data_IF_525838636869
#
_entry.id   IF_525838636869
#
_cell.length_a   1.000
_cell.length_b   1.000
_cell.length_c   1.000
_cell.angle_alpha   90.00
_cell.angle_beta   90.00
_cell.angle_gamma   90.00
#
_symmetry.space_group_name_H-M   'P 1'
#
loop_
_entity.id
_entity.type
_entity.pdbx_description
1 polymer ?
#
# COMPACT_ATOMS: atom_id res chain seq x y z
N UNK A 1 -7.26 24.50 3.16
CA UNK A 1 -6.84 25.59 2.14
C UNK A 1 -6.29 24.94 0.60
N UNK A 2 -6.52 25.66 -0.43
CA UNK A 2 -5.70 24.87 -1.63
C UNK A 2 -4.07 25.12 -1.52
N UNK A 3 -3.59 24.80 -2.06
CA UNK A 3 -2.20 24.76 -2.05
C UNK A 3 -1.27 25.91 -2.32
N UNK A 4 -1.52 26.34 -3.77
CA UNK A 4 -1.48 27.73 -3.93
C UNK A 4 -1.16 29.00 -3.13
N UNK A 5 -2.59 28.89 -2.38
CA UNK A 5 -3.08 29.85 -1.46
C UNK A 5 -2.20 29.67 -0.41
N UNK A 6 -2.19 28.65 0.28
CA UNK A 6 -1.36 28.02 1.59
C UNK A 6 0.18 28.37 1.74
N UNK A 7 0.98 28.11 0.25
CA UNK A 7 2.25 28.64 -0.13
C UNK A 7 2.61 30.04 0.02
N UNK A 8 1.46 30.71 -0.50
CA UNK A 8 1.27 32.23 -0.39
C UNK A 8 1.04 32.95 0.31
N UNK A 9 0.53 32.37 1.45
CA UNK A 9 0.21 33.16 2.89
C UNK A 9 1.10 32.89 3.92
N UNK A 10 1.51 31.56 4.19
CA UNK A 10 2.63 30.98 4.63
C UNK A 10 3.13 29.69 3.95
N UNK A 11 4.03 30.87 3.58
CA UNK A 11 5.78 30.34 2.80
C UNK A 11 6.62 29.21 3.48
N UNK A 12 6.40 29.85 4.79
CA UNK A 12 7.90 28.60 5.18
C UNK A 12 7.33 27.74 6.18
N UNK A 13 5.98 27.84 6.38
CA UNK A 13 5.49 26.40 6.72
C UNK A 13 5.79 25.09 5.82
N UNK A 14 5.28 23.85 6.41
CA UNK A 14 5.99 22.64 5.67
C UNK A 14 5.00 22.09 5.98
N UNK A 15 4.77 21.16 4.30
CA UNK A 15 3.52 20.30 4.36
C UNK A 15 3.89 18.85 4.21
N UNK A 16 2.92 18.10 5.50
CA UNK A 16 3.28 16.84 5.73
C UNK A 16 2.17 15.96 4.86
N UNK A 17 2.02 14.84 4.54
CA UNK A 17 1.45 13.79 4.72
C UNK A 17 1.15 13.12 5.15
N UNK A 18 -0.01 12.72 6.46
CA UNK A 18 -0.53 11.96 7.26
C UNK A 18 -0.22 10.53 6.68
N UNK A 19 0.27 9.57 7.06
CA UNK A 19 0.36 8.38 6.68
C UNK A 19 -0.08 7.03 7.53
N UNK A 20 -0.24 7.68 9.20
CA UNK A 20 -0.30 7.04 10.03
C UNK A 20 -1.12 7.54 11.26
N UNK A 21 -1.86 7.43 11.44
CA UNK A 21 -2.39 7.92 12.69
C UNK A 21 -3.11 7.19 14.10
N UNK A 22 -2.37 6.37 14.72
CA UNK A 22 -2.54 5.71 16.14
C UNK A 22 -3.04 6.20 16.91
N UNK A 23 -4.16 7.28 17.43
CA UNK A 23 -4.55 7.74 18.39
C UNK A 23 -4.56 7.00 19.78
N UNK A 24 -4.32 5.12 20.51
CA UNK A 24 -4.46 4.71 20.97
C UNK A 24 -2.75 4.34 21.76
N UNK A 25 -1.61 4.13 20.65
CA UNK A 25 -0.35 4.32 21.08
C UNK A 25 0.26 5.61 21.04
N UNK A 26 -0.64 6.82 20.41
CA UNK A 26 -0.40 8.11 20.70
C UNK A 26 0.91 8.18 19.63
N UNK A 27 0.94 7.75 18.22
CA UNK A 27 1.86 7.61 17.09
C UNK A 27 1.17 8.56 16.16
N UNK A 28 2.27 9.31 15.46
CA UNK A 28 1.54 9.83 14.17
C UNK A 28 3.03 9.32 13.24
N UNK A 29 2.95 8.93 12.31
CA UNK A 29 3.75 8.49 11.15
C UNK A 29 3.39 9.49 9.61
N UNK A 30 4.37 10.77 9.42
CA UNK A 30 4.31 11.63 8.39
C UNK A 30 5.43 11.62 7.74
N UNK A 31 5.22 11.95 6.22
CA UNK A 31 5.91 11.96 5.32
C UNK A 31 6.08 13.19 4.77
N UNK A 32 6.91 13.84 3.58
CA UNK A 32 6.61 14.94 3.04
C UNK A 32 6.05 15.31 1.57
N UNK A 33 5.56 16.05 1.43
CA UNK A 33 4.46 16.47 0.36
C UNK A 33 5.43 16.45 -1.20
N UNK A 34 7.06 17.25 -0.81
CA UNK A 34 7.54 16.69 -1.98
C UNK A 34 9.40 17.00 -1.41
N UNK A 35 10.37 16.80 -2.10
CA UNK A 35 11.93 16.88 -1.44
C UNK A 35 12.27 18.33 -1.24
N UNK A 36 10.99 19.92 -1.60
CA UNK A 36 11.62 21.29 -1.06
C UNK A 36 10.83 20.74 0.18
N UNK A 37 9.93 20.80 0.55
CA UNK A 37 9.54 20.50 1.73
C UNK A 37 10.31 19.70 2.68
N UNK A 38 10.98 19.09 2.66
CA UNK A 38 11.78 17.82 3.45
C UNK A 38 13.37 18.73 3.28
N UNK A 39 13.59 19.67 2.27
CA UNK A 39 14.63 19.94 2.81
C UNK A 39 14.50 21.86 3.51
N UNK A 40 13.48 21.83 3.74
CA UNK A 40 13.13 23.23 4.69
C UNK A 40 13.25 22.58 5.93
N UNK A 41 12.11 21.23 5.65
CA UNK A 41 12.43 20.52 7.53
C UNK A 41 13.58 19.94 8.02
N UNK A 42 14.92 19.68 7.26
CA UNK A 42 15.71 19.90 6.83
C UNK A 42 16.81 21.24 7.54
N UNK A 43 16.54 21.97 7.07
CA UNK A 43 16.98 22.95 7.63
C UNK A 43 17.18 23.39 9.05
N UNK A 44 15.56 23.50 9.16
CA UNK A 44 14.69 24.15 9.99
C UNK A 44 15.09 23.21 11.66
N UNK A 45 15.57 21.99 11.52
CA UNK A 45 15.73 20.81 12.28
C UNK A 45 17.29 20.60 12.33
N UNK A 46 17.91 21.43 11.55
CA UNK A 46 19.64 22.12 11.32
C UNK A 46 20.28 19.96 10.67
N UNK A 47 19.11 19.50 10.57
CA UNK A 47 19.21 17.79 10.14
C UNK A 47 20.35 17.62 8.99
N UNK A 48 20.70 16.75 8.34
CA UNK A 48 21.77 16.48 7.54
C UNK A 48 20.82 16.09 6.46
N UNK A 49 20.45 16.96 4.97
CA UNK A 49 19.84 16.91 4.05
C UNK A 49 20.78 15.58 3.40
N UNK A 50 19.49 14.23 3.33
CA UNK A 50 20.09 13.34 2.15
C UNK A 50 19.00 12.44 1.69
N UNK A 51 18.62 13.13 0.19
CA UNK A 51 17.17 12.42 -0.23
C UNK A 51 17.75 11.19 -0.53
N UNK A 52 18.50 10.25 -0.12
CA UNK A 52 18.77 9.05 -0.44
C UNK A 52 18.08 8.41 1.07
N UNK A 53 18.60 8.63 2.06
CA UNK A 53 18.16 8.13 3.38
C UNK A 53 16.48 8.17 3.17
N UNK A 54 16.05 7.62 4.41
CA UNK A 54 14.44 7.52 4.39
C UNK A 54 14.02 8.84 5.21
N UNK A 55 12.56 9.27 4.43
CA UNK A 55 12.46 10.66 4.68
C UNK A 55 11.11 10.52 5.72
N UNK A 56 10.41 9.34 6.10
CA UNK A 56 9.13 9.53 6.96
C UNK A 56 9.89 9.99 8.42
N UNK A 57 8.88 10.91 9.45
CA UNK A 57 8.72 10.89 10.29
C UNK A 57 7.83 10.56 11.51
N UNK A 58 8.26 9.89 12.30
CA UNK A 58 7.49 8.88 13.55
C UNK A 58 7.35 9.86 14.88
N UNK A 59 6.46 10.55 15.05
CA UNK A 59 5.89 11.41 16.47
C UNK A 59 5.58 10.18 17.10
N UNK A 60 5.72 10.36 18.50
CA UNK A 60 5.41 9.54 19.71
C UNK A 60 5.02 10.54 20.89
N UNK A 61 4.18 9.47 21.77
CA UNK A 61 3.10 10.64 22.56
C UNK A 61 2.61 11.63 22.29
N UNK A 62 2.12 11.80 20.86
CA UNK A 62 0.99 12.86 20.30
C UNK A 62 -0.12 12.91 21.12
N UNK A 63 -0.75 14.17 21.62
CA UNK A 63 -1.54 14.62 22.33
C UNK A 63 -2.29 15.89 21.53
N UNK A 64 -1.99 16.09 20.65
CA UNK A 64 -2.78 16.96 19.81
C UNK A 64 -4.21 16.84 19.67
N UNK A 65 -4.84 17.69 18.63
CA UNK A 65 -6.13 17.21 17.88
C UNK A 65 -6.13 16.07 16.95
N UNK A 66 -7.11 15.78 16.95
CA UNK A 66 -7.48 14.04 15.81
C UNK A 66 -7.25 14.82 14.39
N UNK A 67 -6.41 14.19 13.59
CA UNK A 67 -5.80 14.00 12.49
C UNK A 67 -6.46 13.51 11.99
N UNK A 68 -6.37 13.37 10.30
CA UNK A 68 -7.12 11.97 9.81
C UNK A 68 -5.90 11.92 8.67
N UNK A 69 -5.77 10.21 8.67
CA UNK A 69 -4.87 9.79 7.47
C UNK A 69 -5.29 10.15 6.10
N UNK A 70 -4.29 10.18 5.37
CA UNK A 70 -4.28 10.85 3.89
C UNK A 70 -4.86 11.75 3.64
N UNK A 71 -3.97 12.61 3.91
CA UNK A 71 -4.39 14.22 4.29
C UNK A 71 -3.51 14.66 4.43
N UNK A 72 -3.31 16.00 3.91
CA UNK A 72 -2.30 17.19 3.93
C UNK A 72 -2.35 17.90 5.15
N UNK A 73 -1.39 18.31 6.07
CA UNK A 73 -1.26 19.30 6.99
C UNK A 73 -0.26 19.91 6.69
N UNK A 74 -0.13 21.19 7.33
CA UNK A 74 1.07 22.28 7.46
C UNK A 74 1.34 22.42 9.16
N UNK A 75 2.63 22.15 8.96
CA UNK A 75 3.46 22.00 10.31
C UNK A 75 4.44 23.30 10.01
N UNK A 76 4.15 24.25 11.32
CA UNK A 76 4.92 25.64 11.06
C UNK A 76 6.19 25.33 11.68
N UNK A 77 7.60 26.27 10.96
CA UNK A 77 8.89 26.68 11.15
C UNK A 77 8.99 26.36 12.52
N UNK A 78 8.47 27.22 13.48
CA UNK A 78 8.59 27.22 14.77
C UNK A 78 8.75 26.08 15.52
N UNK A 79 7.64 25.27 14.94
CA UNK A 79 7.48 23.68 16.04
C UNK A 79 8.18 23.27 15.51
N UNK A 80 9.00 22.82 14.38
CA UNK A 80 10.31 22.20 13.79
C UNK A 80 11.59 22.67 14.90
N UNK A 81 11.63 24.04 14.48
CA UNK A 81 12.80 24.22 15.38
C UNK A 81 12.90 24.18 16.67
N UNK A 82 11.48 23.51 17.58
CA UNK A 82 11.89 23.77 19.11
C UNK A 82 11.79 22.43 19.37
N UNK A 83 11.45 21.52 18.02
CA UNK A 83 11.93 20.14 18.29
C UNK A 83 13.39 19.66 18.19
N UNK A 84 14.03 20.40 17.72
CA UNK A 84 15.44 20.35 17.21
C UNK A 84 16.15 21.04 18.39
N UNK A 85 15.88 22.51 19.46
CA UNK A 85 16.52 23.09 20.09
C UNK A 85 16.39 22.30 21.44
N UNK A 86 15.33 21.50 21.64
CA UNK A 86 14.60 21.39 22.81
C UNK A 86 15.51 19.51 22.98
N UNK A 87 16.27 19.09 21.87
CA UNK A 87 16.50 17.98 21.66
C UNK A 87 15.24 16.68 21.70
N UNK A 88 13.89 16.72 21.24
CA UNK A 88 13.35 15.85 20.81
C UNK A 88 13.04 14.99 20.22
N UNK A 89 14.05 15.44 19.07
CA UNK A 89 14.31 14.61 17.25
C UNK A 89 15.84 13.80 17.65
N UNK A 90 15.44 12.49 17.31
CA UNK A 90 16.26 11.33 17.44
C UNK A 90 16.36 10.66 16.12
N UNK A 91 17.48 10.37 15.49
CA UNK A 91 17.54 9.59 14.16
C UNK A 91 17.20 8.06 14.45
N UNK A 92 16.21 7.62 13.44
CA UNK A 92 15.82 6.68 13.31
C UNK A 92 16.44 5.13 13.14
N UNK A 93 17.29 4.66 13.80
CA UNK A 93 18.49 4.15 12.88
C UNK A 93 17.58 2.44 12.74
N UNK A 94 18.50 1.82 11.36
CA UNK A 94 17.83 0.59 10.94
C UNK A 94 16.48 0.43 10.54
N UNK A 95 15.99 1.25 9.77
CA UNK A 95 15.14 1.63 9.35
C UNK A 95 15.05 1.71 7.93
N UNK A 96 14.40 1.64 6.63
CA UNK A 96 13.80 2.03 5.62
C UNK A 96 13.14 3.29 5.28
N UNK A 97 11.91 3.20 6.29
CA UNK A 97 10.92 4.36 5.89
C UNK A 97 11.28 5.51 6.64
N UNK A 98 11.70 5.18 8.32
CA UNK A 98 11.40 5.87 9.01
C UNK A 98 13.24 7.20 9.25
N UNK A 99 13.00 8.34 9.18
CA UNK A 99 14.31 9.05 9.20
C UNK A 99 14.67 9.25 10.62
N UNK A 100 13.56 10.27 11.33
CA UNK A 100 13.86 10.32 12.63
C UNK A 100 12.26 10.24 13.51
N UNK A 101 12.64 9.89 14.86
CA UNK A 101 11.71 10.08 15.41
C UNK A 101 11.48 11.28 16.36
N UNK A 102 10.58 11.85 16.95
CA UNK A 102 10.34 13.05 17.89
C UNK A 102 9.51 12.39 19.19
N UNK A 103 10.28 12.33 20.24
CA UNK A 103 9.79 12.40 21.54
C UNK A 103 8.55 13.75 22.22
N UNK A 104 7.65 13.38 21.98
CA UNK A 104 6.30 14.72 22.64
C UNK A 104 6.24 14.61 24.31
N UNK A 105 6.57 13.68 25.19
CA UNK A 105 6.32 13.15 26.38
C UNK A 105 6.52 14.44 27.20
N UNK A 106 7.01 15.15 27.14
CA UNK A 106 8.06 16.76 27.72
C UNK A 106 7.33 17.41 27.01
N UNK A 107 6.40 17.50 25.51
CA UNK A 107 6.56 18.49 24.39
C UNK A 107 5.00 19.68 25.50
N UNK A 108 5.59 20.62 25.51
CA UNK A 108 4.73 21.93 25.77
C UNK A 108 3.38 22.34 24.70
N UNK A 109 2.47 21.42 24.29
CA UNK A 109 1.28 21.80 23.28
C UNK A 109 0.88 23.03 23.84
N UNK A 110 1.44 24.37 23.84
CA UNK A 110 0.93 25.13 23.93
C UNK A 110 0.15 25.93 22.95
N UNK A 111 0.79 25.48 21.50
CA UNK A 111 0.62 25.23 19.89
C UNK A 111 -0.06 23.98 19.36
N UNK A 112 -0.68 23.96 18.64
CA UNK A 112 -0.88 22.54 17.73
C UNK A 112 0.33 21.67 16.60
N UNK A 113 0.26 21.13 16.64
CA UNK A 113 1.31 20.70 15.90
C UNK A 113 0.87 21.05 14.28
N UNK A 114 0.01 20.35 14.21
CA UNK A 114 -0.93 20.13 12.70
C UNK A 114 -1.62 21.47 12.90
N UNK A 115 -1.34 22.32 12.19
CA UNK A 115 -2.46 23.74 12.52
C UNK A 115 -3.44 23.40 11.06
N UNK A 116 -3.25 23.42 10.08
CA UNK A 116 -4.27 23.20 8.91
C UNK A 116 -3.90 21.90 7.64
N UNK A 117 -5.55 21.61 7.43
CA UNK A 117 -5.57 20.67 6.44
C UNK A 117 -5.48 21.43 5.05
N UNK A 118 -4.38 21.02 4.32
CA UNK A 118 -4.00 21.45 3.00
C UNK A 118 -4.55 20.74 1.94
N UNK A 119 -5.29 21.04 1.08
CA UNK A 119 -5.90 20.67 -0.34
C UNK A 119 -5.18 20.96 -1.55
N UNK A 120 -4.71 20.05 -2.33
CA UNK A 120 -3.96 19.69 -2.84
C UNK A 120 -3.93 19.21 -4.50
N UNK A 121 -5.26 18.95 -4.43
CA UNK A 121 -6.02 18.47 -5.63
C UNK A 121 -6.01 19.54 -6.82
N UNK A 122 -5.81 20.70 -7.02
CA UNK A 122 -5.39 21.40 -8.67
C UNK A 122 -3.98 21.15 -9.04
N UNK A 123 -2.75 21.32 -7.85
CA UNK A 123 -1.54 20.89 -8.14
C UNK A 123 -1.04 19.76 -7.93
N UNK A 124 -1.58 19.00 -7.61
CA UNK A 124 -1.14 17.66 -7.60
C UNK A 124 -1.26 16.61 -8.45
N UNK A 125 -2.21 17.01 -9.31
CA UNK A 125 -2.85 16.58 -10.99
C UNK A 125 -1.73 16.88 -12.48
N UNK A 126 -0.59 17.91 -11.82
CA UNK A 126 0.52 18.34 -12.52
C UNK A 126 1.73 18.39 -12.22
N UNK A 127 1.90 17.60 -10.82
CA UNK A 127 3.19 17.91 -10.15
C UNK A 127 3.58 15.99 -9.72
N UNK A 128 2.75 15.46 -9.24
CA UNK A 128 2.35 14.19 -8.88
C UNK A 128 1.76 12.92 -9.58
N UNK A 129 1.45 13.38 -10.79
CA UNK A 129 0.88 12.23 -11.50
C UNK A 129 2.11 11.28 -11.95
N UNK A 130 2.22 10.22 -12.00
CA UNK A 130 3.60 8.78 -12.54
C UNK A 130 3.04 9.07 -14.28
N UNK A 131 3.93 9.03 -14.93
CA UNK A 131 3.75 8.71 -16.29
C UNK A 131 4.18 7.07 -16.07
N UNK A 132 3.29 6.46 -17.14
CA UNK A 132 3.15 5.29 -17.54
C UNK A 132 2.29 4.99 -18.33
N UNK A 133 1.66 3.83 -19.09
CA UNK A 133 0.86 3.37 -20.14
C UNK A 133 -0.31 3.22 -19.00
N UNK A 134 -1.81 3.32 -19.64
CA UNK A 134 -2.80 3.75 -18.48
C UNK A 134 -3.76 2.27 -18.96
N UNK A 135 -3.29 1.39 -20.01
CA UNK A 135 -4.10 0.73 -21.03
C UNK A 135 -2.80 -0.33 -20.30
N UNK A 136 -4.11 -1.63 -20.16
CA UNK A 136 -2.93 -2.81 -19.98
C UNK A 136 -3.18 -4.10 -21.36
N UNK A 137 -3.62 -3.24 -22.05
CA UNK A 137 -3.97 -4.47 -23.71
C UNK A 137 -3.37 -5.05 -24.16
N UNK A 138 -1.83 -4.61 -23.91
CA UNK A 138 -1.02 -5.43 -24.16
C UNK A 138 0.03 -6.09 -23.33
N UNK A 139 -0.58 -6.55 -22.22
CA UNK A 139 -0.28 -7.82 -21.49
C UNK A 139 -0.97 -9.13 -20.99
N UNK A 140 -0.31 -9.95 -22.10
CA UNK A 140 -0.89 -11.20 -21.98
C UNK A 140 -0.36 -11.73 -20.97
N UNK A 141 -0.93 -12.39 -20.39
CA UNK A 141 -0.86 -13.76 -19.20
C UNK A 141 -1.56 -15.20 -19.76
N UNK A 142 -0.05 -15.72 -19.67
CA UNK A 142 -0.37 -17.17 -20.37
C UNK A 142 -0.42 -18.11 -19.19
N UNK A 143 -1.41 -18.87 -19.07
CA UNK A 143 -1.35 -18.89 -17.85
C UNK A 143 -1.82 -20.66 -18.23
N UNK A 144 -1.37 -21.61 -19.26
CA UNK A 144 -1.70 -23.26 -19.65
C UNK A 144 -0.38 -23.70 -18.83
N UNK A 145 -1.01 -24.56 -17.84
CA UNK A 145 0.18 -25.17 -16.75
C UNK A 145 -0.87 -25.32 -15.10
N UNK A 146 0.57 -26.06 -14.79
CA UNK A 146 -0.35 -25.61 -13.10
C UNK A 146 0.21 -24.39 -12.24
N UNK A 147 -0.67 -24.28 -11.99
CA UNK A 147 -1.14 -22.89 -11.36
C UNK A 147 -0.96 -22.92 -10.00
N UNK A 148 -0.31 -22.23 -9.15
CA UNK A 148 -0.25 -22.15 -7.89
C UNK A 148 -0.28 -20.50 -7.46
N UNK A 149 -0.70 -20.32 -6.23
CA UNK A 149 -0.15 -19.20 -5.70
C UNK A 149 -0.02 -19.28 -4.36
N UNK A 150 1.28 -18.52 -4.34
CA UNK A 150 2.29 -18.32 -2.73
C UNK A 150 2.01 -16.58 -2.33
N UNK A 151 1.25 -17.21 -0.48
CA UNK A 151 1.11 -16.04 0.10
C UNK A 151 1.99 -16.03 1.00
N UNK A 152 2.96 -14.74 1.25
CA UNK A 152 4.07 -15.30 1.26
C UNK A 152 3.99 -14.58 2.85
N UNK A 153 4.68 -15.24 3.87
CA UNK A 153 4.78 -14.85 5.59
C UNK A 153 5.99 -13.76 5.61
N UNK A 154 5.35 -12.39 5.23
CA UNK A 154 5.99 -11.32 5.54
C UNK A 154 6.37 -10.53 7.04
N UNK A 155 5.42 -11.48 7.87
CA UNK A 155 4.96 -10.42 8.86
C UNK A 155 3.67 -10.08 9.26
N UNK A 156 3.90 -8.86 8.87
CA UNK A 156 2.78 -7.80 8.63
C UNK A 156 2.91 -6.91 7.17
N UNK A 157 1.73 -6.86 6.43
CA UNK A 157 1.76 -6.08 5.22
C UNK A 157 1.44 -7.42 3.86
N UNK A 158 1.66 -7.28 3.00
CA UNK A 158 1.11 -7.90 1.88
C UNK A 158 2.01 -8.62 0.72
N UNK A 159 2.10 -9.57 0.21
CA UNK A 159 3.06 -10.02 -0.73
C UNK A 159 2.34 -11.20 -1.41
N UNK A 160 2.44 -11.59 -2.22
CA UNK A 160 1.75 -13.15 -3.27
C UNK A 160 2.30 -12.99 -4.71
N UNK A 161 2.68 -14.39 -5.01
CA UNK A 161 2.65 -14.61 -6.08
C UNK A 161 2.18 -15.48 -6.59
N UNK A 162 2.28 -15.20 -8.14
CA UNK A 162 1.28 -16.27 -9.45
C UNK A 162 2.21 -16.55 -9.91
N UNK A 163 2.66 -18.36 -9.87
CA UNK A 163 3.48 -19.32 -10.50
C UNK A 163 3.18 -20.29 -11.33
N UNK A 164 3.49 -20.46 -12.25
CA UNK A 164 3.23 -21.23 -13.19
C UNK A 164 4.32 -22.06 -13.59
N UNK A 165 3.76 -23.71 -13.18
CA UNK A 165 4.88 -24.52 -13.80
C UNK A 165 6.45 -24.59 -12.97
N UNK A 166 6.22 -23.71 -11.98
CA UNK A 166 7.80 -23.23 -11.09
C UNK A 166 8.49 -21.96 -11.37
N UNK A 167 7.77 -21.58 -12.50
CA UNK A 167 7.74 -19.78 -13.10
C UNK A 167 6.89 -18.76 -12.46
N UNK A 168 7.88 -17.74 -11.88
CA UNK A 168 7.25 -17.00 -10.85
C UNK A 168 6.89 -16.21 -12.68
N UNK A 169 4.88 -15.72 -12.37
CA UNK A 169 4.59 -15.14 -13.57
C UNK A 169 4.60 -13.28 -13.15
N UNK A 170 3.80 -13.39 -11.93
CA UNK A 170 3.26 -12.17 -11.25
C UNK A 170 3.52 -12.42 -9.88
N UNK A 171 3.92 -11.24 -9.36
CA UNK A 171 3.81 -10.34 -8.31
C UNK A 171 2.94 -9.74 -7.55
N UNK A 172 1.95 -9.55 -6.56
CA UNK A 172 1.07 -9.00 -6.18
C UNK A 172 1.46 -8.10 -4.97
N UNK A 173 1.89 -6.57 -5.02
CA UNK A 173 2.47 -6.64 -3.79
C UNK A 173 4.06 -7.15 -3.32
N UNK A 174 4.28 -6.08 -2.63
CA UNK A 174 5.84 -6.38 -1.71
C UNK A 174 6.55 -5.59 -0.64
N UNK A 175 5.14 -5.97 0.38
CA UNK A 175 5.26 -5.04 1.54
C UNK A 175 5.77 -6.24 2.45
N UNK A 176 6.10 -5.37 3.62
CA UNK A 176 6.40 -6.11 5.43
C UNK A 176 5.97 -5.09 6.36
N UNK A 177 6.02 -5.30 7.35
CA UNK A 177 5.83 -4.40 8.51
C UNK A 177 6.68 -3.34 7.99
N UNK A 178 6.30 -2.27 9.42
CA UNK A 178 6.78 -0.64 9.05
C UNK A 178 8.17 -0.77 9.94
N UNK A 179 7.97 -1.48 11.21
CA UNK A 179 9.28 -1.70 11.97
C UNK A 179 10.57 -2.63 11.67
N UNK A 180 10.20 -3.08 10.47
CA UNK A 180 11.24 -4.21 10.23
C UNK A 180 12.15 -3.72 9.62
N UNK A 181 13.12 -4.57 10.27
CA UNK A 181 14.68 -4.07 9.95
C UNK A 181 14.85 -4.62 8.86
N UNK A 182 16.02 -3.24 7.80
CA UNK A 182 16.94 -3.90 6.55
C UNK A 182 17.15 -5.16 6.83
N UNK A 183 17.58 -5.57 7.31
CA UNK A 183 18.38 -7.13 7.72
C UNK A 183 17.26 -8.11 7.26
N UNK A 184 15.95 -8.09 8.20
CA UNK A 184 14.51 -8.82 8.03
C UNK A 184 14.33 -8.40 6.34
N UNK A 185 14.18 -7.48 6.01
CA UNK A 185 13.65 -7.10 4.49
C UNK A 185 15.00 -7.66 3.21
N UNK A 186 16.01 -7.79 3.60
CA UNK A 186 16.70 -8.08 2.81
C UNK A 186 16.82 -9.51 2.97
N UNK A 187 16.43 -10.26 3.63
CA UNK A 187 16.25 -11.97 3.72
C UNK A 187 15.33 -12.02 3.47
N UNK A 188 13.93 -11.62 3.13
CA UNK A 188 12.84 -11.74 2.62
C UNK A 188 12.72 -11.55 0.67
N UNK A 189 13.52 -10.34 0.49
CA UNK A 189 13.98 -10.62 -0.65
C UNK A 189 14.94 -11.26 -1.54
N UNK A 190 15.92 -11.81 -0.68
CA UNK A 190 16.98 -12.91 -1.17
C UNK A 190 16.37 -14.35 -1.64
N UNK A 191 15.14 -14.57 -0.43
CA UNK A 191 14.26 -15.76 -0.55
C UNK A 191 13.13 -16.13 -2.17
N UNK A 192 13.27 -14.72 -2.62
CA UNK A 192 12.33 -15.03 -4.33
C UNK A 192 14.10 -14.66 -5.15
N UNK A 193 14.60 -13.67 -5.04
CA UNK A 193 15.48 -13.06 -5.94
C UNK A 193 15.94 -13.62 -7.09
N UNK A 194 16.09 -15.33 -6.57
CA UNK A 194 17.27 -15.27 -7.84
C UNK A 194 16.01 -16.11 -8.82
N UNK A 195 15.19 -16.48 -8.31
CA UNK A 195 13.65 -17.05 -9.29
C UNK A 195 13.40 -15.63 -9.77
N UNK A 196 12.87 -14.35 -9.57
CA UNK A 196 12.76 -13.03 -10.08
C UNK A 196 13.68 -12.87 -11.18
N UNK A 197 14.70 -12.97 -11.08
CA UNK A 197 16.07 -12.61 -11.97
C UNK A 197 15.51 -13.68 -13.21
N UNK A 198 15.22 -14.62 -12.91
CA UNK A 198 15.35 -15.53 -14.40
C UNK A 198 14.33 -15.43 -14.91
N UNK A 199 12.91 -15.70 -14.09
CA UNK A 199 11.71 -15.46 -14.70
C UNK A 199 11.01 -14.37 -15.35
N UNK A 200 11.42 -13.32 -14.20
CA UNK A 200 11.06 -11.96 -14.62
C UNK A 200 9.56 -11.50 -14.55
N UNK A 201 9.10 -11.86 -13.10
CA UNK A 201 7.49 -11.53 -13.35
C UNK A 201 7.02 -10.01 -13.75
N UNK A 202 5.64 -10.09 -14.06
CA UNK A 202 4.99 -8.58 -13.65
C UNK A 202 4.55 -7.94 -12.21
N UNK A 203 4.97 -7.17 -11.90
CA UNK A 203 4.78 -6.58 -10.65
C UNK A 203 3.34 -5.76 -10.50
N UNK A 204 2.89 -5.69 -9.56
CA UNK A 204 1.19 -4.80 -9.65
C UNK A 204 1.67 -4.76 -8.42
N UNK A 205 1.51 -3.53 -7.94
CA UNK A 205 0.92 -2.76 -6.20
C UNK A 205 -0.27 -2.07 -6.75
N UNK A 206 -0.83 -3.26 -5.32
CA UNK A 206 -2.68 -2.31 -5.34
C UNK A 206 -2.78 -1.04 -5.21
N UNK A 207 -1.56 -0.08 -3.71
CA UNK A 207 -1.81 0.96 -3.73
C UNK A 207 -0.83 1.11 -2.99
N UNK A 208 -0.38 2.50 -2.79
CA UNK A 208 0.85 3.14 -2.03
C UNK A 208 0.42 3.43 -0.80
N UNK A 209 0.42 2.20 0.15
CA UNK A 209 0.49 2.33 1.72
C UNK A 209 1.90 1.42 1.93
N UNK A 210 2.59 2.02 2.77
CA UNK A 210 3.84 1.51 3.03
C UNK A 210 3.52 -0.11 3.31
N UNK A 211 2.90 -0.82 3.63
CA UNK A 211 3.20 -1.91 4.06
C UNK A 211 2.72 -2.41 2.76
N UNK A 212 2.45 -2.45 1.39
CA UNK A 212 2.26 -3.40 0.19
C UNK A 212 3.58 -2.83 -0.51
N UNK A 213 4.59 -2.02 -0.04
CA UNK A 213 5.50 -1.32 -0.80
C UNK A 213 7.25 -2.03 0.22
N UNK A 214 6.93 -2.02 0.98
CA UNK A 214 8.38 -1.56 2.07
C UNK A 214 9.48 -2.67 1.55
N UNK A 215 9.28 -3.67 1.02
CA UNK A 215 10.68 -4.45 0.37
C UNK A 215 10.89 -4.12 -0.33
N UNK A 216 10.12 -3.11 -1.65
CA UNK A 216 11.07 -2.80 -2.97
C UNK A 216 11.91 -1.43 -2.24
N UNK A 217 11.89 -0.48 -1.54
CA UNK A 217 12.97 -0.08 -1.16
C UNK A 217 14.26 -0.42 -0.64
N UNK A 218 14.16 -1.70 0.07
CA UNK A 218 15.47 -2.42 0.23
C UNK A 218 15.34 -3.26 -0.83
N UNK A 219 15.09 -3.15 -2.07
CA UNK A 219 15.44 -4.11 -3.06
C UNK A 219 16.61 -2.70 -3.51
N UNK A 220 17.95 -3.24 -4.11
CA UNK A 220 18.77 -2.54 -5.53
C UNK A 220 18.21 -2.04 -7.02
N UNK A 221 18.43 -1.01 -7.44
CA UNK A 221 18.41 -0.81 -8.48
C UNK A 221 18.41 -1.91 -9.41
N UNK A 222 19.21 -3.04 -9.36
CA UNK A 222 19.85 -4.13 -10.00
C UNK A 222 18.72 -4.72 -9.57
N UNK A 223 18.10 -5.39 -8.59
CA UNK A 223 16.96 -6.18 -8.62
C UNK A 223 15.31 -5.40 -8.89
N UNK A 224 15.37 -3.73 -9.06
CA UNK A 224 14.33 -3.52 -9.52
C UNK A 224 14.19 -4.06 -11.01
N UNK A 225 14.96 -4.19 -11.97
CA UNK A 225 15.25 -4.70 -13.15
C UNK A 225 14.86 -5.96 -13.16
N UNK A 226 14.80 -6.85 -12.19
CA UNK A 226 14.32 -8.54 -12.33
C UNK A 226 12.49 -8.23 -12.70
N UNK A 227 11.88 -7.19 -12.69
CA UNK A 227 10.52 -7.64 -12.70
C UNK A 227 10.28 -6.79 -14.28
N UNK A 228 9.62 -7.61 -15.15
CA UNK A 228 9.22 -7.57 -16.39
C UNK A 228 8.39 -6.13 -16.86
N UNK A 229 7.56 -5.95 -16.13
CA UNK A 229 6.63 -4.59 -16.09
C UNK A 229 6.47 -4.11 -14.62
N UNK A 230 5.77 -3.31 -14.34
CA UNK A 230 5.08 -2.77 -13.10
C UNK A 230 4.03 -1.65 -13.25
N UNK A 231 3.20 -2.17 -12.18
CA UNK A 231 1.55 -1.62 -12.67
C UNK A 231 1.40 -0.86 -11.28
N UNK A 232 1.05 0.28 -11.13
CA UNK A 232 0.56 0.74 -10.21
C UNK A 232 -0.46 1.72 -9.99
N UNK A 233 -0.85 2.19 -8.78
CA UNK A 233 -1.78 3.76 -9.12
C UNK A 233 -0.93 4.81 -9.45
N UNK A 234 -1.73 5.61 -10.33
CA UNK A 234 -0.79 6.87 -11.03
C UNK A 234 -0.38 8.42 -10.01
N UNK A 235 -1.66 8.06 -8.05
CA UNK A 235 -1.38 9.10 -7.20
C UNK A 235 -0.44 8.56 -6.37
N UNK A 236 0.44 9.75 -6.24
CA UNK A 236 1.40 8.88 -5.50
C UNK A 236 1.78 9.84 -4.45
N UNK A 237 1.23 9.72 -2.72
CA UNK A 237 0.85 10.22 -1.59
C UNK A 237 2.36 10.80 -1.11
N UNK A 238 3.07 10.61 -1.15
CA UNK A 238 4.51 10.95 -0.46
C UNK A 238 5.74 10.69 -0.77
N UNK A 239 6.85 11.45 0.01
CA UNK A 239 8.25 11.67 -0.78
C UNK A 239 8.92 10.24 -0.85
N UNK A 240 8.50 9.35 -0.07
CA UNK A 240 9.43 8.02 -0.08
C UNK A 240 8.44 7.13 -1.50
N UNK A 241 7.60 7.32 -1.46
CA UNK A 241 6.66 6.30 -2.50
C UNK A 241 7.32 7.51 -4.11
N UNK A 242 7.49 8.75 -3.88
CA UNK A 242 8.13 9.09 -5.04
C UNK A 242 9.41 8.88 -5.32
N UNK A 243 10.16 8.70 -4.18
CA UNK A 243 11.48 8.56 -4.59
C UNK A 243 11.58 6.93 -4.93
N UNK A 244 10.86 5.84 -4.49
CA UNK A 244 10.65 4.61 -4.84
C UNK A 244 10.19 4.82 -6.38
N UNK A 245 9.13 5.42 -7.05
CA UNK A 245 8.86 5.16 -8.55
C UNK A 245 9.85 5.88 -8.81
N UNK A 246 10.88 6.89 -8.67
CA UNK A 246 11.82 7.62 -9.30
C UNK A 246 12.94 6.66 -9.64
N UNK A 247 13.36 5.67 -8.62
CA UNK A 247 14.06 4.36 -8.82
C UNK A 247 13.21 3.47 -9.81
N UNK A 248 12.41 3.33 -10.05
CA UNK A 248 11.76 2.10 -10.83
C UNK A 248 11.88 2.72 -12.47
N UNK A 249 11.61 3.86 -12.48
CA UNK A 249 11.63 4.51 -13.94
C UNK A 249 13.45 4.38 -14.31
N UNK A 250 13.96 4.98 -13.51
CA UNK A 250 15.40 5.22 -14.11
C UNK A 250 16.20 3.70 -14.37
N UNK A 251 15.67 2.54 -14.40
CA UNK A 251 15.99 1.04 -14.40
C UNK A 251 14.89 0.42 -15.53
N UNK A 252 13.50 1.30 -15.24
CA UNK A 252 12.68 0.68 -16.99
C UNK A 252 12.26 2.00 -17.67
N UNK A 253 12.07 1.03 -19.01
CA UNK A 253 11.58 1.92 -19.95
C UNK A 253 10.42 1.91 -19.45
N UNK A 254 9.59 3.61 -20.43
CA UNK A 254 7.91 3.95 -20.18
C UNK A 254 7.14 3.14 -20.55
N UNK A 255 7.80 2.19 -21.49
CA UNK A 255 6.72 0.91 -22.17
C UNK A 255 6.37 0.00 -21.23
N UNK A 256 7.06 0.23 -20.06
CA UNK A 256 7.37 -1.19 -19.04
C UNK A 256 6.78 -0.69 -17.88
N UNK A 257 6.31 0.65 -17.57
CA UNK A 257 5.30 1.12 -16.33
C UNK A 257 4.01 1.14 -17.21
N UNK A 258 3.08 1.13 -16.11
CA UNK A 258 1.42 1.01 -16.18
C UNK A 258 0.92 2.02 -14.76
N UNK A 259 0.94 3.31 -15.43
CA UNK A 259 0.31 4.48 -14.52
C UNK A 259 -0.82 4.77 -13.96
N UNK A 260 -1.71 3.20 -13.59
CA UNK A 260 -3.66 3.34 -13.89
C UNK A 260 -4.05 4.66 -12.92
N UNK A 261 -4.67 5.25 -14.25
CA UNK A 261 -5.33 6.37 -13.04
C UNK A 261 -7.00 5.85 -12.22
N UNK A 262 -7.26 6.27 -11.18
CA UNK A 262 -8.21 6.18 -10.88
C UNK A 262 -9.52 6.75 -12.04
N UNK A 263 -10.82 5.84 -11.91
CA UNK A 263 -11.52 6.51 -12.06
C UNK A 263 -12.31 7.62 -11.69
N UNK A 264 -13.02 8.35 -12.26
CA UNK A 264 -13.78 9.28 -11.94
C UNK A 264 -14.57 8.82 -10.54
N UNK A 265 -15.08 9.40 -9.24
CA UNK A 265 -16.23 8.91 -8.73
C UNK A 265 -17.39 9.22 -9.15
N UNK A 266 -18.56 8.69 -9.27
CA UNK A 266 -20.17 8.49 -9.80
C UNK A 266 -20.88 9.55 -8.60
N UNK A 267 -21.15 10.84 -8.58
CA UNK A 267 -21.59 11.41 -7.55
C UNK A 267 -23.00 10.26 -6.93
N UNK A 268 -23.03 10.69 -5.54
CA UNK A 268 -24.41 9.56 -5.56
C UNK A 268 -23.95 8.63 -4.92
N UNK A 269 -23.43 7.70 -5.57
CA UNK A 269 -23.19 6.46 -5.45
C UNK A 269 -22.32 5.93 -4.07
N UNK A 270 -23.26 5.57 -3.18
CA UNK A 270 -22.60 5.22 -1.80
C UNK A 270 -20.67 4.25 -2.02
N UNK A 271 -20.92 3.92 -2.91
CA UNK A 271 -20.22 2.44 -2.60
C UNK A 271 -18.80 3.05 -3.94
N UNK A 272 -17.50 2.91 -3.59
CA UNK A 272 -16.77 2.56 -4.84
C UNK A 272 -16.48 2.05 -5.56
N UNK A 273 -16.97 2.15 -7.30
CA UNK A 273 -17.16 0.72 -8.15
C UNK A 273 -15.27 0.24 -8.26
N UNK A 274 -15.26 -1.06 -8.75
CA UNK A 274 -14.66 -1.81 -9.45
C UNK A 274 -14.56 -1.87 -10.74
N UNK A 275 -13.96 -1.17 -11.50
CA UNK A 275 -14.18 -1.14 -13.54
C UNK A 275 -13.12 -2.38 -13.46
N UNK A 276 -13.57 -3.54 -14.63
CA UNK A 276 -12.36 -4.51 -14.88
C UNK A 276 -11.46 -4.02 -16.25
N UNK A 277 -9.97 -4.05 -16.37
CA UNK A 277 -9.31 -3.51 -16.83
C UNK A 277 -9.13 -3.96 -18.20
N UNK A 278 -9.26 -5.19 -17.95
CA UNK A 278 -9.39 -6.19 -19.36
C UNK A 278 -10.71 -7.25 -19.05
N UNK A 279 -11.07 -8.11 -19.76
CA UNK A 279 -11.68 -9.04 -20.46
C UNK A 279 -12.27 -9.90 -18.81
N UNK A 280 -13.49 -9.46 -18.40
CA UNK A 280 -14.09 -10.26 -17.61
C UNK A 280 -13.66 -12.20 -17.40
N UNK A 281 -13.77 -12.43 -18.66
CA UNK A 281 -14.05 -13.81 -19.77
C UNK A 281 -12.45 -14.46 -19.27
N UNK A 282 -11.48 -13.37 -19.28
CA UNK A 282 -9.97 -14.07 -18.95
C UNK A 282 -9.86 -14.29 -17.53
N UNK A 283 -8.84 -15.07 -17.71
CA UNK A 283 -8.10 -15.62 -16.53
C UNK A 283 -7.65 -14.97 -15.67
N UNK A 284 -6.77 -13.90 -15.56
CA UNK A 284 -6.40 -12.57 -14.79
C UNK A 284 -7.44 -11.62 -15.09
N UNK A 285 -7.91 -11.01 -14.43
CA UNK A 285 -8.79 -10.02 -14.82
C UNK A 285 -8.27 -8.89 -12.99
N UNK A 286 -7.35 -7.85 -14.05
CA UNK A 286 -7.34 -6.43 -12.83
C UNK A 286 -8.51 -5.85 -13.12
N UNK A 287 -9.00 -5.26 -11.60
CA UNK A 287 -9.89 -4.40 -11.45
C UNK A 287 -9.06 -3.03 -10.85
N UNK A 288 -9.64 -1.78 -11.45
CA UNK A 288 -9.50 -0.56 -11.29
C UNK A 288 -10.74 0.09 -9.99
N UNK A 289 -10.24 0.90 -8.90
CA UNK A 289 -10.92 1.44 -8.27
C UNK A 289 -11.30 3.05 -8.62
N UNK A 290 -12.49 3.27 -8.52
CA UNK A 290 -12.76 5.04 -8.53
C UNK A 290 -11.80 5.38 -7.92
N UNK A 291 -11.85 6.83 -8.07
CA UNK A 291 -11.03 8.14 -7.05
C UNK A 291 -11.54 7.95 -5.58
N UNK A 292 -11.05 7.37 -4.30
CA UNK A 292 -11.71 8.03 -3.00
C UNK A 292 -10.32 8.53 -2.57
N UNK A 293 -10.78 9.60 -1.03
CA UNK A 293 -9.86 9.99 -0.35
C UNK A 293 -8.77 8.81 0.06
N UNK A 294 -9.47 7.72 0.62
CA UNK A 294 -8.55 7.02 1.26
C UNK A 294 -8.71 5.48 0.48
N UNK A 295 -7.08 5.69 0.25
CA UNK A 295 -6.31 5.17 -0.92
C UNK A 295 -6.17 3.17 -1.07
N UNK A 296 -7.06 3.06 0.78
CA UNK A 296 -7.07 1.17 0.55
C UNK A 296 -8.57 1.05 -0.15
N UNK A 297 -9.15 2.32 -0.27
CA UNK A 297 -10.55 2.14 -1.04
C UNK A 297 -10.30 1.80 -2.92
N UNK A 298 -9.63 2.65 -2.96
CA UNK A 298 -9.16 3.06 -4.20
C UNK A 298 -7.77 2.49 -4.89
N UNK A 299 -7.21 1.29 -4.28
CA UNK A 299 -6.58 0.21 -4.60
C UNK A 299 -7.33 -0.24 -6.08
N UNK A 300 -5.97 -1.02 -6.52
CA UNK A 300 -6.21 -2.18 -7.80
C UNK A 300 -6.60 -3.90 -6.71
N UNK A 301 -7.54 -4.19 -7.92
CA UNK A 301 -7.94 -5.50 -7.21
C UNK A 301 -7.63 -6.33 -8.33
N UNK A 302 -6.87 -8.00 -8.19
CA UNK A 302 -6.55 -8.65 -8.86
C UNK A 302 -7.68 -10.20 -8.90
N UNK A 303 -8.35 -10.65 -9.60
CA UNK A 303 -8.88 -12.11 -9.87
C UNK A 303 -8.07 -12.66 -10.45
N UNK A 304 -7.79 -14.14 -9.95
CA UNK A 304 -7.52 -15.32 -11.12
C UNK A 304 -8.50 -16.41 -10.99
N UNK A 305 -8.70 -16.83 -12.31
CA UNK A 305 -9.86 -18.09 -12.18
C UNK A 305 -9.23 -19.46 -13.11
N UNK A 306 -9.41 -20.60 -12.43
CA UNK A 306 -8.92 -21.43 -13.14
C UNK A 306 -10.62 -22.02 -13.75
N UNK A 307 -10.93 -23.37 -14.01
CA UNK A 307 -12.08 -24.20 -14.35
C UNK A 307 -12.24 -24.62 -13.19
N UNK A 308 -11.52 -24.94 -12.24
CA UNK A 308 -11.93 -25.93 -10.74
C UNK A 308 -11.57 -25.22 -9.28
N UNK A 309 -10.70 -23.69 -9.90
CA UNK A 309 -10.34 -22.85 -8.63
C UNK A 309 -10.41 -21.45 -8.66
N UNK A 310 -10.87 -20.39 -8.20
CA UNK A 310 -10.82 -19.04 -8.07
C UNK A 310 -9.50 -18.11 -6.70
N UNK A 311 -9.25 -17.22 -6.93
CA UNK A 311 -8.11 -16.27 -5.78
C UNK A 311 -8.70 -14.59 -6.36
N UNK A 312 -9.12 -14.09 -5.28
CA UNK A 312 -8.99 -12.95 -4.81
C UNK A 312 -7.95 -12.18 -4.29
N UNK A 313 -6.84 -11.36 -5.01
CA UNK A 313 -6.02 -10.29 -4.24
C UNK A 313 -6.81 -9.33 -4.05
N UNK A 314 -6.84 -8.68 -3.24
CA UNK A 314 -8.14 -7.69 -2.43
C UNK A 314 -6.69 -6.17 -2.29
N UNK A 315 -5.48 -6.44 -2.04
CA UNK A 315 -5.13 -5.38 -1.37
C UNK A 315 -5.63 -5.35 -0.02
N UNK A 316 -6.04 -3.78 0.29
CA UNK A 316 -7.04 -3.30 1.33
C UNK A 316 -8.08 -2.49 1.03
N UNK A 317 -9.07 -3.36 -0.23
CA UNK A 317 -10.80 -2.87 -0.74
C UNK A 317 -11.64 -3.15 0.23
N UNK A 318 -12.85 -2.66 -0.09
CA UNK A 318 -13.71 -3.25 1.33
C UNK A 318 -14.59 -4.58 0.78
N UNK A 319 -14.92 -5.15 1.93
CA UNK A 319 -15.29 -7.03 1.21
C UNK A 319 -16.69 -6.18 0.09
N UNK A 320 -17.25 -5.01 0.49
CA UNK A 320 -18.58 -4.36 0.04
C UNK A 320 -18.53 -4.52 -2.21
N UNK A 321 -16.98 -4.01 -1.97
CA UNK A 321 -16.61 -3.81 -3.37
C UNK A 321 -15.70 -5.26 -3.94
N UNK A 322 -15.57 -6.03 -3.07
CA UNK A 322 -15.17 -7.33 -3.99
C UNK A 322 -16.87 -8.20 -4.21
N UNK A 323 -17.51 -8.30 -3.53
CA UNK A 323 -19.10 -8.68 -3.28
C UNK A 323 -19.74 -8.07 -4.57
N UNK A 324 -19.53 -6.58 -4.80
CA UNK A 324 -20.58 -6.09 -6.01
C UNK A 324 -19.76 -6.13 -7.08
N UNK A 325 -18.60 -6.31 -7.23
CA UNK A 325 -17.86 -6.03 -8.79
C UNK A 325 -17.13 -7.31 -9.15
N UNK A 326 -16.57 -8.00 -8.23
CA UNK A 326 -15.69 -9.09 -8.55
C UNK A 326 -16.11 -10.31 -8.64
N UNK A 327 -17.12 -10.29 -7.92
CA UNK A 327 -17.54 -12.30 -7.38
C UNK A 327 -18.70 -12.58 -8.24
N UNK A 328 -19.34 -11.35 -9.03
CA UNK A 328 -20.47 -11.98 -10.21
C UNK A 328 -19.56 -12.80 -11.45
N UNK A 329 -18.77 -11.73 -11.84
CA UNK A 329 -17.67 -12.30 -12.72
C UNK A 329 -17.05 -13.62 -12.70
N UNK A 330 -17.30 -14.52 -11.12
CA UNK A 330 -16.92 -15.29 -10.95
C UNK A 330 -18.11 -16.24 -10.37
N UNK A 331 -18.79 -16.13 -11.06
CA UNK A 331 -20.45 -17.08 -10.78
C UNK A 331 -20.69 -18.42 -11.65
N UNK A 332 -19.49 -19.12 -11.00
CA UNK A 332 -19.46 -20.56 -12.21
C UNK A 332 -19.09 -21.59 -10.82
N UNK A 333 -19.02 -22.78 -10.76
CA UNK A 333 -18.83 -24.09 -9.93
C UNK A 333 -17.28 -24.18 -9.95
N UNK A 334 -17.01 -23.91 -8.74
CA UNK A 334 -15.36 -24.03 -8.60
C UNK A 334 -15.01 -23.57 -6.54
N UNK A 335 -13.80 -23.86 -6.65
CA UNK A 335 -13.49 -24.00 -5.46
C UNK A 335 -13.27 -21.91 -5.31
N UNK A 336 -13.29 -21.31 -4.30
CA UNK A 336 -12.77 -19.81 -4.36
C UNK A 336 -11.90 -19.71 -2.86
N UNK A 337 -11.13 -19.18 -3.58
CA UNK A 337 -10.15 -18.68 -2.06
C UNK A 337 -10.22 -17.05 -2.24
N UNK A 338 -9.91 -16.47 -0.81
CA UNK A 338 -10.22 -14.92 -1.04
C UNK A 338 -8.50 -14.70 -0.04
N UNK A 339 -8.04 -13.87 -0.67
CA UNK A 339 -6.98 -13.34 0.39
C UNK A 339 -7.43 -11.79 0.99
N UNK A 340 -7.78 -11.68 2.15
CA UNK A 340 -8.09 -11.67 3.17
C UNK A 340 -7.74 -9.67 3.03
N UNK A 341 -8.96 -8.61 2.57
CA UNK A 341 -8.25 -7.52 2.78
C UNK A 341 -8.30 -7.15 3.83
N UNK A 342 -7.03 -5.96 4.06
CA UNK A 342 -6.57 -5.26 5.19
C UNK A 342 -6.47 -5.50 6.30
N UNK A 343 -5.21 -6.93 5.68
CA UNK A 343 -5.21 -7.91 6.93
C UNK A 343 -6.27 -8.42 8.20
N UNK A 344 -7.03 -8.51 7.47
CA UNK A 344 -8.18 -8.99 8.16
C UNK A 344 -8.98 -7.71 9.83
N UNK A 345 -8.36 -6.85 8.67
CA UNK A 345 -8.53 -5.22 10.15
C UNK A 345 -10.13 -4.41 9.25
N UNK A 346 -10.34 -3.89 9.53
CA UNK A 346 -11.24 -2.80 9.05
C UNK A 346 -11.66 -2.50 7.86
N UNK A 347 -11.95 -3.65 6.80
CA UNK A 347 -12.25 -3.35 5.36
C UNK A 347 -13.68 -3.26 4.90
N UNK A 348 -14.57 -1.93 5.92
CA UNK A 348 -15.53 -1.41 5.44
C UNK A 348 -16.55 -2.80 6.45
N UNK A 349 -18.35 -2.78 6.01
CA UNK A 349 -19.10 -3.73 6.96
C UNK A 349 -18.95 -4.98 5.82
N UNK A 350 -18.83 -6.28 6.48
CA UNK A 350 -18.48 -7.74 5.71
C UNK A 350 -19.82 -7.73 5.16
N UNK A 351 -19.58 -7.69 3.99
CA UNK A 351 -20.70 -8.22 3.06
C UNK A 351 -20.11 -9.17 1.79
N UNK A 352 -20.08 -10.04 2.23
CA UNK A 352 -19.38 -11.01 0.86
C UNK A 352 -20.41 -12.14 0.69
N UNK A 353 -21.49 -11.79 -0.05
CA UNK A 353 -22.11 -12.71 -1.01
C UNK A 353 -21.89 -13.61 -1.94
N UNK A 354 -22.10 -14.64 -1.91
CA UNK A 354 -21.56 -15.89 -2.67
C UNK A 354 -22.53 -15.72 -3.64
N UNK A 355 -22.32 -15.99 -5.24
CA UNK A 355 -23.23 -15.01 -6.04
C UNK A 355 -24.37 -16.94 -6.75
N UNK A 356 -23.78 -17.96 -5.79
CA UNK A 356 -24.72 -19.09 -5.86
C UNK A 356 -23.95 -20.31 -6.13
N UNK A 357 -23.05 -20.22 -7.25
CA UNK A 357 -22.07 -21.20 -7.66
C UNK A 357 -21.17 -21.48 -7.24
N UNK A 358 -20.59 -20.87 -6.48
CA UNK A 358 -19.37 -21.23 -5.76
C UNK A 358 -19.43 -21.69 -4.51
N UNK A 359 -18.13 -22.28 -4.20
CA UNK A 359 -18.27 -22.82 -2.66
C UNK A 359 -16.80 -21.94 -2.34
N UNK A 360 -17.19 -21.15 -0.89
CA UNK A 360 -16.07 -20.56 -0.11
C UNK A 360 -15.02 -21.82 0.30
N UNK A 361 -13.94 -22.25 -0.17
CA UNK A 361 -12.91 -22.51 0.57
C UNK A 361 -11.98 -22.37 1.33
N UNK A 362 -11.47 -21.44 1.26
CA UNK A 362 -10.51 -20.67 2.28
C UNK A 362 -10.54 -19.45 2.23
N UNK A 363 -10.20 -18.56 3.49
CA UNK A 363 -10.27 -17.07 3.64
C UNK A 363 -8.76 -17.12 4.18
N UNK A 364 -7.58 -16.68 3.29
CA UNK A 364 -5.79 -16.42 3.74
C UNK A 364 -5.50 -14.96 4.27
N UNK A 365 -4.99 -14.65 5.63
CA UNK A 365 -5.02 -13.40 5.91
C UNK A 365 -3.66 -13.52 6.06
N UNK A 366 -2.78 -12.65 5.65
CA UNK A 366 -1.33 -11.76 5.62
C UNK A 366 -1.43 -11.04 7.00
N UNK A 367 -1.04 -11.96 7.64
CA UNK A 367 -1.08 -10.88 9.16
C UNK A 367 0.30 -11.55 10.41
N UNK A 368 0.93 -10.26 11.11
CA UNK A 368 2.02 -10.85 11.57
C UNK A 368 1.69 -10.52 13.13
N UNK A 369 2.56 -10.22 13.96
CA UNK A 369 2.55 -9.49 15.51
C UNK A 369 2.57 -7.68 14.91
N UNK A 370 1.39 -7.57 15.37
CA UNK A 370 1.14 -5.93 15.46
C UNK A 370 -0.12 -5.62 16.04
N UNK A 371 0.34 -3.77 16.30
CA UNK A 371 -0.20 -3.15 17.22
C UNK A 371 -1.57 -2.83 17.23
N UNK A 372 -2.53 -2.61 15.82
CA UNK A 372 -3.62 -2.98 15.47
C UNK A 372 -4.90 -3.58 16.06
N UNK A 373 -4.51 -5.33 16.98
CA UNK A 373 -4.98 -6.13 16.78
C UNK A 373 -5.93 -6.52 15.86
N UNK A 374 -5.13 -7.06 14.81
CA UNK A 374 -5.65 -7.41 13.55
C UNK A 374 -5.03 -9.03 13.77
N UNK A 375 -6.07 -9.97 13.27
CA UNK A 375 -7.33 -9.74 12.61
C UNK A 375 -8.54 -9.24 13.67
N UNK A 376 -9.15 -8.78 13.02
CA UNK A 376 -10.23 -8.16 14.16
C UNK A 376 -10.84 -8.89 14.40
N UNK A 377 -11.46 -9.58 15.38
CA UNK A 377 -12.31 -11.02 15.83
C UNK A 377 -13.57 -10.81 15.26
N UNK A 378 -14.29 -9.44 14.71
CA UNK A 378 -15.43 -9.75 14.36
C UNK A 378 -15.12 -10.28 12.93
N UNK A 379 -14.70 -9.43 11.87
CA UNK A 379 -14.15 -10.43 10.76
C UNK A 379 -13.44 -11.62 10.63
N UNK A 380 -12.86 -12.06 11.61
CA UNK A 380 -12.46 -13.47 11.81
C UNK A 380 -13.93 -14.35 11.96
N UNK A 381 -14.32 -14.03 12.73
CA UNK A 381 -15.77 -14.99 12.94
C UNK A 381 -16.66 -14.97 11.71
N UNK A 382 -17.04 -13.99 10.91
CA UNK A 382 -17.34 -14.45 9.85
C UNK A 382 -17.03 -14.79 8.72
N UNK A 383 -15.66 -14.90 8.51
CA UNK A 383 -14.66 -15.27 7.74
C UNK A 383 -15.06 -17.06 8.02
N UNK A 384 -14.81 -17.36 9.70
CA UNK A 384 -15.08 -18.71 9.57
C UNK A 384 -16.57 -19.08 9.70
N UNK A 385 -17.52 -18.43 9.41
CA UNK A 385 -18.71 -18.95 9.45
C UNK A 385 -18.95 -18.99 7.76
N UNK A 386 -18.53 -18.26 6.99
CA UNK A 386 -18.66 -18.16 5.28
C UNK A 386 -18.13 -19.13 4.50
N UNK A 387 -16.39 -19.64 5.10
CA UNK A 387 -15.37 -20.31 4.66
C UNK A 387 -14.99 -21.79 5.22
N UNK A 388 -14.99 -22.38 4.65
CA UNK A 388 -15.00 -24.19 5.04
C UNK A 388 -13.36 -23.79 6.21
N UNK A 389 -11.92 -23.03 5.86
CA UNK A 389 -11.51 -23.13 6.48
C UNK A 389 -10.86 -21.36 6.56
N UNK A 390 -10.28 -20.68 7.94
CA UNK A 390 -9.48 -19.56 7.94
C UNK A 390 -8.11 -19.56 8.01
N UNK A 391 -7.30 -19.21 7.30
CA UNK A 391 -5.85 -18.96 8.40
C UNK A 391 -4.96 -18.13 7.98
N UNK A 392 -4.15 -17.35 8.79
CA UNK A 392 -2.90 -16.09 8.86
C UNK A 392 -1.64 -17.22 9.08
N UNK A 393 -0.90 -16.36 8.31
CA UNK A 393 0.82 -16.16 8.07
C UNK A 393 1.02 -16.50 9.71
N UNK A 394 1.05 -15.72 10.48
CA UNK A 394 1.21 -15.60 12.05
C UNK A 394 1.16 -16.74 12.38
N UNK A 395 -0.22 -18.05 12.27
CA UNK A 395 -0.22 -18.82 12.52
C UNK A 395 0.70 -20.32 12.16
N UNK A 396 0.74 -20.00 10.55
CA UNK A 396 1.13 -21.30 9.85
C UNK A 396 3.02 -20.64 10.06
N UNK A 397 3.23 -19.47 10.44
CA UNK A 397 4.68 -19.01 10.55
C UNK A 397 5.58 -19.49 9.34
N UNK A 398 4.93 -20.23 8.15
CA UNK A 398 5.26 -20.30 6.57
C UNK A 398 4.68 -19.61 5.66
N UNK A 399 4.69 -19.41 4.17
CA UNK A 399 3.95 -19.21 3.51
C UNK A 399 2.88 -20.14 3.15
N UNK A 400 2.30 -19.99 2.86
CA UNK A 400 0.64 -20.66 2.62
C UNK A 400 0.22 -20.67 0.84
N UNK A 401 0.83 -22.08 0.62
CA UNK A 401 0.49 -22.46 -0.78
C UNK A 401 -0.68 -22.78 -1.36
N UNK A 402 -1.48 -22.23 -2.30
CA UNK A 402 -2.60 -22.85 -2.64
C UNK A 402 -2.26 -23.37 -4.44
N UNK A 403 -3.15 -24.25 -4.46
CA UNK A 403 -3.15 -25.54 -5.82
C UNK A 403 -3.92 -25.09 -6.65
N UNK A 404 -4.47 -24.83 -7.54
CA UNK A 404 -5.26 -24.22 -8.67
C UNK A 404 -5.86 -25.24 -9.29
#
# INVERSE_FOLDING_TARGET
MKYSNHKKNFPDDILVYIEEFDKRNKTVLFDFYDSNEFAMFSEYSNASLNIEKPTMILLKDYYGKNIQENTYYSIKRETITNWWENGFMDEYENSLLIAYSINLSNFNFGEEIFDHSVSVNNDFESSHLICGKWNIDDLLFDLKGHIKVNVRNVGQGNWNEIIRDDTFLLVYDCGTNVDAKPSEIRTLIDQSNANYRNDKPVFILSHWDKDHYHCLLGMTDKELTFFSKYIFRNDIPNLTSRKLYSRIRNVKDYQDIYAIRAENRIPKVRITSLTPLNDTTDQIVLYNSQYHKDRNISGLVLSLKTAKSSVIFSGDCQYLQLSQFVLPHLNYNHEHFLIVPHHGGKAGKFIYHNPGSMRFKQAIISVGKNSYKHPDKIYLSCLNTDFDSTETTLTTKTDILINL
#
